data_IF_737734035310
#
_entry.id   IF_737734035310
#
_cell.length_a   1.000
_cell.length_b   1.000
_cell.length_c   1.000
_cell.angle_alpha   90.00
_cell.angle_beta   90.00
_cell.angle_gamma   90.00
#
_symmetry.space_group_name_H-M   'P 1'
#
loop_
_entity.id
_entity.type
_entity.pdbx_description
1 polymer ?
#
# COMPACT_ATOMS: atom_id res chain seq x y z
N UNK A 1 17.97 3.96 -13.78
CA UNK A 1 16.78 3.06 -14.26
C UNK A 1 16.43 1.81 -14.09
N UNK A 2 15.20 1.84 -13.27
CA UNK A 2 15.03 0.62 -11.94
C UNK A 2 13.92 -0.11 -12.84
N UNK A 3 14.18 -2.08 -11.92
CA UNK A 3 12.87 -3.07 -12.13
C UNK A 3 12.68 -3.20 -10.88
N UNK A 4 11.79 -3.28 -10.37
CA UNK A 4 11.03 -3.51 -9.23
C UNK A 4 10.46 -5.09 -8.66
N UNK A 5 10.48 -5.87 -7.91
CA UNK A 5 10.03 -7.10 -7.93
C UNK A 5 9.77 -7.18 -5.98
N UNK A 6 8.18 -6.52 -6.39
CA UNK A 6 7.96 -6.19 -4.64
C UNK A 6 7.59 -7.98 -3.92
N UNK A 7 8.23 -8.04 -2.29
CA UNK A 7 8.00 -9.25 -2.36
C UNK A 7 6.88 -8.88 -1.19
N UNK A 8 6.08 -7.75 -0.27
CA UNK A 8 5.50 -7.37 0.40
C UNK A 8 4.29 -6.83 -0.48
N UNK A 9 3.43 -6.70 0.04
CA UNK A 9 2.00 -5.48 -0.81
C UNK A 9 1.87 -4.26 -0.63
N UNK A 10 2.89 -3.38 -0.24
CA UNK A 10 3.07 -2.17 0.26
C UNK A 10 2.54 -0.92 -0.38
N UNK A 11 2.65 -1.22 -2.03
CA UNK A 11 2.70 -0.67 -3.48
C UNK A 11 3.69 0.58 -3.54
N UNK A 12 4.54 0.83 -2.92
CA UNK A 12 5.65 1.56 -3.07
C UNK A 12 6.42 1.83 -4.45
N UNK A 13 6.12 0.80 -5.55
CA UNK A 13 6.51 0.11 -6.60
C UNK A 13 5.82 0.93 -7.29
N UNK A 14 4.71 1.37 -7.22
CA UNK A 14 3.89 1.77 -7.94
C UNK A 14 4.15 4.05 -7.95
N UNK A 15 4.86 3.62 -7.07
CA UNK A 15 4.91 5.76 -6.91
C UNK A 15 6.21 5.95 -7.52
N UNK A 16 5.56 7.37 -7.53
CA UNK A 16 6.78 8.35 -7.56
C UNK A 16 7.74 9.05 -6.61
N UNK A 17 6.80 8.24 -5.14
CA UNK A 17 7.38 8.91 -4.22
C UNK A 17 8.16 8.01 -3.70
N UNK A 18 9.30 8.63 -2.41
CA UNK A 18 9.63 7.80 -1.90
C UNK A 18 9.70 8.69 -0.72
N UNK A 19 9.31 7.70 0.67
CA UNK A 19 9.46 7.98 2.13
C UNK A 19 10.89 8.00 2.60
N UNK A 20 11.47 8.48 3.04
CA UNK A 20 12.81 8.75 3.71
C UNK A 20 12.48 9.32 4.91
N UNK A 21 12.64 8.86 6.14
CA UNK A 21 13.03 9.53 7.79
C UNK A 21 14.15 10.18 8.09
N UNK A 22 14.41 11.42 8.49
CA UNK A 22 15.41 11.99 8.68
C UNK A 22 15.59 11.83 10.32
N UNK A 23 16.85 10.79 10.12
CA UNK A 23 17.12 10.05 11.73
C UNK A 23 17.48 11.48 12.42
N UNK A 24 18.07 12.48 12.57
CA UNK A 24 18.04 13.81 13.17
C UNK A 24 16.75 14.66 14.07
N UNK A 25 16.04 14.40 12.99
CA UNK A 25 14.97 15.54 13.45
C UNK A 25 13.89 14.62 13.62
N UNK A 26 13.47 13.43 13.57
CA UNK A 26 12.37 12.45 13.43
C UNK A 26 11.63 12.96 12.57
N UNK A 27 11.91 13.38 11.52
CA UNK A 27 10.55 13.87 10.55
C UNK A 27 10.62 13.27 9.48
N UNK A 28 9.54 12.56 9.16
CA UNK A 28 9.48 11.83 7.73
C UNK A 28 9.21 13.17 6.50
N UNK A 29 10.31 12.49 5.70
CA UNK A 29 10.22 13.68 4.38
C UNK A 29 10.04 12.56 3.01
N UNK A 30 8.93 13.57 2.22
CA UNK A 30 8.97 12.86 1.14
C UNK A 30 9.48 13.22 0.02
N UNK A 31 9.71 12.72 -0.73
CA UNK A 31 11.07 13.23 -2.10
C UNK A 31 10.21 12.66 -3.26
N UNK A 32 9.79 12.76 -4.11
CA UNK A 32 9.06 13.27 -5.55
C UNK A 32 9.93 13.16 -6.54
N UNK A 33 10.47 12.07 -7.68
CA UNK A 33 10.75 12.47 -9.03
C UNK A 33 10.39 11.57 -10.03
N UNK A 34 9.83 11.81 -11.10
CA UNK A 34 9.45 11.15 -11.67
C UNK A 34 10.77 9.59 -12.94
N UNK A 35 11.76 9.80 -12.29
CA UNK A 35 12.77 9.18 -12.46
C UNK A 35 12.51 7.87 -11.27
N UNK A 36 12.19 8.56 -10.31
CA UNK A 36 12.11 7.03 -9.43
C UNK A 36 10.93 5.88 -9.73
N UNK A 37 10.26 6.00 -10.80
CA UNK A 37 9.01 5.37 -11.30
C UNK A 37 10.21 3.77 -11.93
N UNK A 38 9.32 3.24 -11.47
CA UNK A 38 10.49 1.58 -12.16
C UNK A 38 9.91 1.25 -13.71
N UNK A 39 10.67 0.78 -14.46
CA UNK A 39 10.74 0.31 -15.97
C UNK A 39 9.60 -0.44 -15.98
N UNK A 40 9.85 -1.49 -15.29
CA UNK A 40 8.68 -2.69 -15.11
C UNK A 40 8.81 -2.92 -13.58
N UNK A 41 7.82 -3.30 -13.01
CA UNK A 41 7.22 -3.99 -12.31
C UNK A 41 6.80 -5.55 -12.11
N UNK A 42 7.55 -6.45 -11.48
CA UNK A 42 7.36 -7.83 -11.27
C UNK A 42 6.64 -8.97 -10.85
N UNK A 43 5.36 -8.76 -10.91
CA UNK A 43 4.48 -9.18 -9.72
C UNK A 43 4.72 -10.46 -9.70
N UNK A 44 5.23 -11.64 -9.11
CA UNK A 44 5.61 -12.54 -8.94
C UNK A 44 4.71 -13.36 -7.86
N UNK A 45 3.98 -14.09 -7.98
CA UNK A 45 3.69 -14.38 -5.83
C UNK A 45 4.35 -15.27 -5.80
N UNK A 46 5.24 -16.55 -6.44
CA UNK A 46 6.50 -17.03 -6.00
C UNK A 46 7.20 -16.68 -4.78
N UNK A 47 7.86 -15.29 -4.93
CA UNK A 47 8.89 -14.89 -4.28
C UNK A 47 7.85 -14.23 -3.22
N UNK A 48 6.96 -13.69 -3.06
CA UNK A 48 6.85 -13.57 -2.11
C UNK A 48 5.56 -14.62 -0.79
N UNK A 49 5.88 -15.79 -1.13
CA UNK A 49 5.90 -16.79 0.11
C UNK A 49 6.68 -17.09 0.87
N UNK A 50 7.98 -16.33 1.00
CA UNK A 50 8.74 -16.35 1.99
C UNK A 50 8.49 -14.96 2.86
N UNK A 51 7.73 -14.04 2.31
CA UNK A 51 7.24 -13.11 3.41
C UNK A 51 6.30 -13.65 4.83
N UNK A 52 7.02 -12.98 5.97
CA UNK A 52 6.43 -13.55 6.76
C UNK A 52 4.88 -12.63 7.15
N UNK A 53 3.80 -13.89 7.30
CA UNK A 53 2.56 -13.55 7.47
C UNK A 53 1.93 -12.42 7.89
N UNK A 54 2.62 -11.81 9.50
CA UNK A 54 2.54 -10.43 10.15
C UNK A 54 2.38 -9.14 8.96
N UNK A 55 3.45 -9.46 8.08
CA UNK A 55 4.07 -8.48 7.52
C UNK A 55 3.21 -8.16 6.24
N UNK A 56 3.21 -9.73 5.46
CA UNK A 56 2.24 -9.63 4.44
C UNK A 56 0.68 -9.28 4.79
N UNK A 57 -0.41 -9.33 6.18
CA UNK A 57 -1.54 -9.17 5.93
C UNK A 57 -1.28 -7.33 6.67
N UNK A 58 0.21 -6.84 7.59
CA UNK A 58 0.02 -5.32 7.85
C UNK A 58 0.06 -4.36 6.76
N UNK A 59 1.14 -4.99 5.39
CA UNK A 59 1.33 -4.20 4.48
C UNK A 59 -0.32 -4.47 3.31
N UNK A 60 -0.98 -5.45 3.62
CA UNK A 60 -2.25 -5.71 2.75
C UNK A 60 -3.39 -4.80 3.10
N UNK A 61 -3.22 -4.41 4.64
CA UNK A 61 -4.15 -3.46 5.15
C UNK A 61 -4.26 -1.98 4.82
N UNK A 62 -2.61 -2.02 4.97
CA UNK A 62 -2.31 -0.54 4.15
C UNK A 62 -2.90 -0.18 2.81
N UNK A 63 -2.66 -1.11 2.11
CA UNK A 63 -3.25 -1.23 0.81
C UNK A 63 -4.85 -1.25 0.86
N UNK A 64 -5.58 -1.44 1.67
CA UNK A 64 -6.83 -1.29 1.76
C UNK A 64 -7.13 -0.09 2.56
N UNK A 65 -6.25 0.60 2.97
CA UNK A 65 -6.00 1.91 3.41
C UNK A 65 -6.49 2.71 2.46
N UNK A 66 -5.45 2.43 1.62
CA UNK A 66 -5.43 3.88 0.33
C UNK A 66 -6.47 3.57 -0.87
N UNK A 67 -7.14 2.33 -0.95
CA UNK A 67 -8.27 2.25 -1.20
C UNK A 67 -9.28 2.97 -0.89
N UNK A 68 -9.54 2.89 0.49
CA UNK A 68 -10.96 3.21 1.45
C UNK A 68 -10.43 5.32 1.51
N UNK A 69 -9.84 5.66 1.86
CA UNK A 69 -9.37 6.70 1.80
C UNK A 69 -9.36 7.57 0.55
N UNK A 70 -9.00 6.50 -0.58
CA UNK A 70 -9.03 7.50 -2.15
C UNK A 70 -10.79 7.18 -2.33
N UNK A 71 -11.59 6.69 -2.01
CA UNK A 71 -13.15 6.18 -2.11
C UNK A 71 -13.57 7.66 -1.51
N UNK A 72 -13.37 7.76 -0.31
CA UNK A 72 -13.21 8.90 1.04
C UNK A 72 -13.08 10.36 0.74
N UNK A 73 -12.40 10.58 0.19
CA UNK A 73 -11.67 11.51 -0.46
C UNK A 73 -12.53 12.60 -0.94
N UNK A 74 -12.70 14.06 -0.29
CA UNK A 74 -13.62 15.32 -0.91
C UNK A 74 -13.06 15.48 -2.49
N UNK A 75 -12.11 14.90 -3.13
CA UNK A 75 -11.46 15.16 -4.56
C UNK A 75 -11.60 13.49 -5.42
N UNK A 76 -12.35 12.44 -4.81
CA UNK A 76 -12.65 11.55 -5.22
C UNK A 76 -13.31 11.57 -6.84
N UNK A 77 -13.20 10.77 -7.91
CA UNK A 77 -13.66 10.78 -8.98
C UNK A 77 -13.54 9.54 -9.48
N UNK A 78 -14.39 9.16 -10.69
CA UNK A 78 -15.10 7.70 -10.92
C UNK A 78 -13.62 6.84 -11.69
N UNK A 79 -12.85 7.71 -12.28
CA UNK A 79 -11.30 7.36 -12.55
C UNK A 79 -10.51 6.20 -11.66
N UNK A 80 -10.90 7.45 -10.35
CA UNK A 80 -10.06 6.60 -9.21
C UNK A 80 -10.59 5.88 -8.45
N UNK A 81 -12.09 5.74 -8.41
CA UNK A 81 -13.01 4.74 -7.36
C UNK A 81 -12.98 3.57 -8.25
N UNK A 82 -12.97 3.53 -9.67
CA UNK A 82 -12.90 2.05 -10.19
C UNK A 82 -11.80 1.69 -9.96
N UNK A 83 -10.54 2.01 -9.59
CA UNK A 83 -9.47 1.17 -9.27
C UNK A 83 -9.54 1.06 -7.65
N UNK A 84 -10.05 1.71 -6.70
CA UNK A 84 -10.35 1.73 -5.61
C UNK A 84 -10.92 0.56 -5.11
N UNK A 85 -11.95 1.07 -6.25
CA UNK A 85 -13.39 -0.19 -5.87
C UNK A 85 -12.61 -1.59 -6.18
N UNK A 86 -12.19 -1.75 -7.25
CA UNK A 86 -11.51 -3.48 -8.02
C UNK A 86 -10.38 -3.61 -6.88
N UNK A 87 -9.44 -2.67 -6.08
CA UNK A 87 -8.86 -2.68 -5.29
C UNK A 87 -9.26 -3.73 -4.00
N UNK A 88 -10.08 -2.93 -3.73
CA UNK A 88 -10.25 -3.27 -2.43
C UNK A 88 -11.33 -4.74 -2.27
N UNK A 89 -11.79 -4.97 -3.70
CA UNK A 89 -12.70 -6.25 -3.96
C UNK A 89 -11.64 -7.37 -3.61
N UNK A 90 -10.56 -7.53 -4.78
CA UNK A 90 -10.01 -8.37 -4.25
C UNK A 90 -8.90 -8.35 -2.95
N UNK A 91 -8.40 -7.21 -3.00
CA UNK A 91 -8.08 -7.62 -1.05
C UNK A 91 -8.86 -8.00 -0.64
N UNK A 92 -10.41 -7.41 -0.08
CA UNK A 92 -10.75 -8.61 0.73
C UNK A 92 -11.51 -9.64 0.66
N UNK A 93 -10.96 -10.08 -0.32
CA UNK A 93 -10.99 -11.58 -0.97
C UNK A 93 -9.80 -12.61 -0.80
N UNK A 94 -8.62 -11.89 -1.32
CA UNK A 94 -7.48 -12.42 -1.14
C UNK A 94 -6.98 -12.16 0.06
N UNK A 95 -7.16 -11.17 1.34
CA UNK A 95 -6.17 -11.15 2.34
C UNK A 95 -6.66 -12.65 3.22
N UNK A 96 -7.82 -12.78 3.30
CA UNK A 96 -8.40 -13.74 4.61
C UNK A 96 -8.01 -15.27 3.87
N UNK A 97 -8.09 -15.15 2.66
CA UNK A 97 -7.64 -17.16 1.91
C UNK A 97 -5.60 -16.90 2.33
N UNK A 98 -4.95 -15.64 2.15
CA UNK A 98 -3.56 -16.25 2.30
C UNK A 98 -3.72 -16.46 4.01
N UNK A 99 -4.22 -15.51 4.76
CA UNK A 99 -4.34 -15.64 6.11
C UNK A 99 -4.56 -17.48 6.06
N UNK A 100 -5.59 -17.96 5.68
CA UNK A 100 -5.55 -19.26 5.70
C UNK A 100 -4.95 -20.29 5.10
N UNK A 101 -4.34 -20.17 4.40
CA UNK A 101 -3.07 -20.56 3.20
C UNK A 101 -2.31 -19.66 3.58
N UNK A 102 -1.15 -19.73 3.43
CA UNK A 102 0.16 -18.64 3.21
C UNK A 102 0.91 -19.35 1.45
N UNK A 103 0.91 -20.48 1.29
CA UNK A 103 0.80 -21.15 0.28
C UNK A 103 0.09 -21.07 -1.17
N UNK A 104 -1.10 -20.25 -0.71
CA UNK A 104 -2.53 -19.98 -1.78
C UNK A 104 -1.48 -18.87 -2.83
N UNK A 105 -1.04 -19.61 -4.16
CA UNK A 105 -0.26 -18.68 -4.60
C UNK A 105 -1.09 -17.59 -5.98
N UNK A 106 -2.11 -18.19 -5.77
CA UNK A 106 -3.57 -17.49 -6.76
C UNK A 106 -3.97 -16.33 -5.92
N UNK A 107 -4.09 -16.32 -4.47
CA UNK A 107 -4.65 -15.48 -3.33
C UNK A 107 -3.44 -14.17 -2.97
N UNK A 108 -2.64 -14.89 -3.14
CA UNK A 108 -1.63 -14.09 -3.14
C UNK A 108 -1.13 -12.95 -4.40
N UNK A 109 -1.11 -13.89 -5.73
CA UNK A 109 -1.27 -12.96 -6.85
C UNK A 109 -2.34 -11.99 -6.74
N UNK A 110 -3.77 -12.39 -6.45
CA UNK A 110 -4.88 -11.48 -5.90
C UNK A 110 -4.25 -10.04 -5.59
N UNK A 111 -3.66 -9.91 -3.95
CA UNK A 111 -2.96 -9.71 -3.36
C UNK A 111 -2.20 -8.39 -4.27
N UNK A 112 -1.37 -9.03 -5.19
CA UNK A 112 -0.48 -8.28 -5.84
C UNK A 112 -0.95 -7.27 -6.52
N UNK A 113 -2.23 -8.11 -7.48
CA UNK A 113 -2.71 -6.83 -8.75
C UNK A 113 -3.48 -6.03 -7.36
N UNK A 114 -4.30 -6.06 -6.30
CA UNK A 114 -5.04 -5.58 -5.90
C UNK A 114 -4.63 -4.42 -4.97
N UNK A 115 -3.41 -4.57 -4.40
CA UNK A 115 -2.60 -3.75 -4.42
C UNK A 115 -1.52 -2.71 -4.90
N UNK A 116 -1.70 -2.98 -6.47
CA UNK A 116 -1.41 -2.31 -7.68
C UNK A 116 -2.61 -1.34 -8.10
N UNK A 117 -3.73 -1.38 -8.12
CA UNK A 117 -4.77 -0.84 -7.65
C UNK A 117 -5.30 -0.48 -7.06
N UNK A 118 -4.88 -0.99 -5.70
CA UNK A 118 -5.22 0.57 -4.25
C UNK A 118 -4.53 1.41 -4.57
N UNK A 119 -3.00 1.80 -5.33
CA UNK A 119 -2.68 2.74 -6.26
C UNK A 119 -3.21 3.81 -7.14
N UNK A 120 -4.45 3.54 -7.74
CA UNK A 120 -5.10 4.30 -8.68
C UNK A 120 -5.52 5.64 -7.97
N UNK A 121 -6.36 5.75 -6.87
CA UNK A 121 -6.47 7.01 -6.32
C UNK A 121 -5.09 8.22 -6.61
N UNK A 122 -3.84 7.42 -5.51
CA UNK A 122 -2.70 8.63 -5.89
C UNK A 122 -2.18 8.68 -6.78
N UNK A 123 -2.21 7.49 -7.72
CA UNK A 123 -1.90 7.93 -9.37
C UNK A 123 -3.13 9.00 -10.22
N UNK A 124 -3.53 9.15 -9.47
CA UNK A 124 -5.49 9.88 -10.00
C UNK A 124 -5.25 11.18 -9.71
N UNK A 125 -4.05 11.56 -8.64
CA UNK A 125 -4.34 12.84 -8.18
C UNK A 125 -4.74 13.20 -6.68
N UNK A 126 -5.77 12.21 -6.13
CA UNK A 126 -6.44 11.88 -5.46
C UNK A 126 -5.60 12.04 -4.03
N UNK A 127 -5.86 12.60 -2.94
CA UNK A 127 -4.80 12.95 -1.91
C UNK A 127 -5.04 11.78 -0.91
N UNK A 128 -4.67 11.23 0.20
CA UNK A 128 -4.68 10.35 1.16
C UNK A 128 -4.97 11.73 2.23
N UNK A 129 -5.68 10.46 3.23
CA UNK A 129 -6.31 10.95 4.25
C UNK A 129 -5.50 10.97 5.66
N UNK A 130 -6.49 11.15 6.97
CA UNK A 130 -5.87 11.40 8.33
C UNK A 130 -5.36 9.77 8.02
N UNK A 131 -5.67 8.68 7.69
CA UNK A 131 -4.96 7.63 8.44
C UNK A 131 -3.65 7.69 7.77
N UNK A 132 -3.24 8.48 7.00
CA UNK A 132 -1.85 8.35 6.25
C UNK A 132 -1.19 9.23 6.74
N UNK A 133 -1.73 10.76 7.08
CA UNK A 133 -1.31 11.76 7.95
C UNK A 133 -0.67 11.60 9.39
N UNK A 134 -1.76 11.07 10.18
CA UNK A 134 -0.70 10.93 11.75
C UNK A 134 -0.03 9.43 11.48
N UNK A 135 -0.64 8.36 10.62
CA UNK A 135 0.50 7.35 10.30
C UNK A 135 2.10 7.68 9.91
N UNK A 136 1.74 8.64 9.27
CA UNK A 136 3.38 9.82 8.89
C UNK A 136 3.89 9.70 10.65
N UNK A 137 3.10 10.66 10.95
CA UNK A 137 3.96 11.07 12.11
C UNK A 137 4.40 9.85 13.46
N UNK A 138 3.22 8.83 13.63
CA UNK A 138 3.00 7.56 14.61
C UNK A 138 4.74 6.84 13.99
N UNK A 139 5.42 6.81 12.67
CA UNK A 139 5.94 6.13 11.89
C UNK A 139 7.40 7.35 12.26
N UNK A 140 7.13 8.01 12.23
CA UNK A 140 9.03 8.93 12.64
C UNK A 140 9.04 9.22 14.29
N UNK A 141 7.82 9.60 14.84
CA UNK A 141 8.42 9.62 16.17
C UNK A 141 8.55 8.57 16.95
N UNK A 142 7.41 7.92 16.64
CA UNK A 142 7.55 6.31 17.60
C UNK A 142 8.04 4.80 16.61
N UNK A 143 8.79 4.66 15.53
CA UNK A 143 9.32 4.31 15.05
C UNK A 143 8.19 3.23 14.45
N UNK A 144 6.61 3.19 14.72
CA UNK A 144 5.78 2.27 14.17
C UNK A 144 5.82 1.68 12.83
N UNK A 145 5.68 0.84 12.29
CA UNK A 145 6.00 0.00 11.13
C UNK A 145 4.22 0.68 10.30
N UNK A 146 5.04 1.65 9.56
CA UNK A 146 3.71 1.86 8.01
C UNK A 146 2.12 1.25 8.06
N UNK A 147 2.47 0.00 8.04
CA UNK A 147 1.58 -1.22 7.77
C UNK A 147 0.68 -1.01 8.91
N UNK A 148 1.32 -1.06 10.32
CA UNK A 148 0.56 -1.34 11.61
C UNK A 148 -0.39 0.42 12.18
N UNK A 149 0.35 1.22 11.28
CA UNK A 149 -0.50 2.51 11.77
C UNK A 149 -1.66 2.48 10.95
N UNK A 150 -1.70 2.10 9.62
CA UNK A 150 -3.10 1.65 9.24
C UNK A 150 -4.15 0.79 9.63
N UNK A 151 -3.46 -0.29 10.30
CA UNK A 151 -4.38 -1.33 11.07
C UNK A 151 -5.00 -0.33 11.90
N UNK A 152 -4.43 0.32 12.77
CA UNK A 152 -4.77 1.12 13.99
C UNK A 152 -5.51 2.43 13.64
N UNK A 153 -5.32 2.96 12.41
CA UNK A 153 -6.09 4.72 12.33
C UNK A 153 -7.29 4.02 11.35
N UNK A 154 -7.04 3.27 10.42
CA UNK A 154 -8.08 3.16 9.44
C UNK A 154 -9.77 3.33 10.08
N UNK A 155 -9.86 2.45 10.79
CA UNK A 155 -10.91 1.92 11.51
C UNK A 155 -11.74 3.20 12.07
N UNK A 156 -10.83 3.89 12.82
CA UNK A 156 -11.36 5.14 13.53
C UNK A 156 -11.57 6.79 12.89
N UNK A 157 -11.04 6.61 11.96
CA UNK A 157 -10.62 7.89 10.99
C UNK A 157 -11.70 8.33 9.82
#
# INVERSE_FOLDING_TARGET
RQIRMPTTIAGGEFSAAAGVTNQRTHVKEMLRHDLTIPRAVILDPAITVHTPLWLWLSTGIRAVDHCVEGLCSLEAHPYADAHALKGLSMLAQGLPRVKANPGDLDARLDCQIGTWLSMGPSAAGVPMGASHGIGYVLGAAFNVPHGYTSCVMLPSV
#
